data_IF_635102211464
#
_entry.id   IF_635102211464
#
_cell.length_a   1.000
_cell.length_b   1.000
_cell.length_c   1.000
_cell.angle_alpha   90.00
_cell.angle_beta   90.00
_cell.angle_gamma   90.00
#
_symmetry.space_group_name_H-M   'P 1'
#
loop_
_entity.id
_entity.type
_entity.pdbx_description
1 polymer ?
#
# COMPACT_ATOMS: atom_id res chain seq x y z
N UNK A 1 -12.55 -13.13 16.85
CA UNK A 1 -11.85 -12.52 15.38
C UNK A 1 -11.74 -10.86 14.98
N UNK A 2 -13.44 -10.99 14.91
CA UNK A 2 -13.49 -9.78 13.34
C UNK A 2 -12.62 -8.43 14.84
N UNK A 3 -12.78 -8.18 15.98
CA UNK A 3 -12.53 -7.17 15.64
C UNK A 3 -10.60 -6.77 15.52
N UNK A 4 -9.89 -7.88 15.76
CA UNK A 4 -8.99 -8.21 15.47
C UNK A 4 -8.19 -7.80 13.46
N UNK A 5 -9.28 -8.46 13.28
CA UNK A 5 -9.27 -8.48 11.36
C UNK A 5 -9.41 -6.80 11.30
N UNK A 6 -10.63 -6.17 11.63
CA UNK A 6 -10.62 -4.70 11.82
C UNK A 6 -9.72 -4.11 11.84
N UNK A 7 -8.84 -4.06 13.30
CA UNK A 7 -7.91 -3.37 13.32
C UNK A 7 -6.53 -3.50 12.64
N UNK A 8 -6.30 -4.73 12.15
CA UNK A 8 -5.78 -5.11 10.89
C UNK A 8 -6.04 -3.94 10.14
N UNK A 9 -7.31 -4.32 9.36
CA UNK A 9 -7.47 -3.52 8.08
C UNK A 9 -7.64 -2.06 8.36
N UNK A 10 -8.45 -1.57 9.35
CA UNK A 10 -7.92 0.53 10.19
C UNK A 10 -6.05 0.30 9.82
N UNK A 11 -5.46 -0.20 10.23
CA UNK A 11 -3.69 -0.54 10.47
C UNK A 11 -2.89 -0.37 8.48
N UNK A 12 -3.89 -1.05 7.73
CA UNK A 12 -3.12 -1.30 6.32
C UNK A 12 -3.76 0.27 6.10
N UNK A 13 -4.98 0.54 5.81
CA UNK A 13 -5.67 2.09 5.20
C UNK A 13 -5.07 3.14 6.31
N UNK A 14 -4.91 3.20 7.21
CA UNK A 14 -4.06 4.18 7.95
C UNK A 14 -1.99 4.81 6.77
N UNK A 15 -1.71 3.36 6.73
CA UNK A 15 -0.36 3.31 6.10
C UNK A 15 -0.32 3.94 4.46
N UNK A 16 -1.46 3.61 3.88
CA UNK A 16 -1.98 3.74 2.77
C UNK A 16 -2.67 5.32 2.38
N UNK A 17 -3.75 5.67 3.18
CA UNK A 17 -3.84 7.31 3.18
C UNK A 17 -2.80 8.09 3.42
N UNK A 18 -1.28 7.79 4.27
CA UNK A 18 -0.85 9.02 4.82
C UNK A 18 0.07 9.45 3.12
N UNK A 19 0.12 9.06 1.89
CA UNK A 19 0.38 9.25 1.22
C UNK A 19 0.18 10.65 0.76
N UNK A 20 -1.54 10.76 0.90
CA UNK A 20 -2.03 11.57 0.23
C UNK A 20 -1.91 13.26 1.41
N UNK A 21 -1.66 12.89 2.63
CA UNK A 21 -1.20 14.15 3.85
C UNK A 21 0.30 14.48 3.73
N UNK A 22 0.79 14.22 3.27
CA UNK A 22 2.07 14.01 3.16
C UNK A 22 2.99 15.02 1.64
N UNK A 23 2.09 15.06 0.61
CA UNK A 23 2.12 15.20 -0.70
C UNK A 23 2.97 16.67 -0.73
N UNK A 24 2.28 17.59 0.19
CA UNK A 24 2.38 18.73 0.37
C UNK A 24 4.19 19.18 0.72
N UNK A 25 4.20 18.05 1.28
CA UNK A 25 6.00 17.84 1.96
C UNK A 25 6.95 17.57 1.04
N UNK A 26 6.44 16.04 -0.12
CA UNK A 26 7.19 16.13 -0.92
C UNK A 26 7.30 16.80 -1.41
N UNK A 27 6.66 17.78 -2.01
CA UNK A 27 6.43 19.07 -3.02
C UNK A 27 7.71 19.97 -2.49
N UNK A 28 7.57 20.57 -1.52
CA UNK A 28 8.89 21.16 -1.00
C UNK A 28 10.02 20.90 -1.17
N UNK A 29 10.06 19.25 -0.25
CA UNK A 29 11.71 18.95 -0.13
C UNK A 29 12.38 18.27 -1.67
N UNK A 30 11.57 18.01 -2.73
CA UNK A 30 11.93 17.79 -3.49
C UNK A 30 12.02 18.59 -5.24
N UNK A 31 11.04 19.86 -4.46
CA UNK A 31 11.26 20.82 -6.01
C UNK A 31 10.62 20.42 -6.64
N UNK A 32 9.42 19.41 -6.59
CA UNK A 32 8.52 18.83 -7.72
C UNK A 32 7.19 19.58 -8.01
N UNK A 33 7.02 19.98 -9.05
CA UNK A 33 5.28 20.64 -9.07
C UNK A 33 4.36 19.48 -8.79
N UNK A 34 3.37 20.17 -8.42
CA UNK A 34 2.29 19.46 -7.63
C UNK A 34 1.11 18.57 -8.70
N UNK A 35 1.60 18.72 -9.66
CA UNK A 35 0.91 18.06 -10.77
C UNK A 35 1.54 16.83 -10.45
N UNK A 36 2.47 16.94 -10.64
CA UNK A 36 3.62 15.28 -10.87
C UNK A 36 3.08 14.65 -9.81
N UNK A 37 3.16 15.06 -8.62
CA UNK A 37 3.06 13.81 -7.55
C UNK A 37 1.49 13.87 -7.61
N UNK A 38 0.32 14.38 -8.17
CA UNK A 38 -0.58 13.85 -8.35
C UNK A 38 -1.02 12.84 -9.39
N UNK A 39 -0.01 12.82 -10.72
CA UNK A 39 -0.10 12.31 -11.43
C UNK A 39 0.81 10.95 -10.84
N UNK A 40 1.55 10.80 -10.07
CA UNK A 40 2.09 9.66 -9.29
C UNK A 40 1.82 8.93 -8.51
N UNK A 41 0.47 9.56 -8.17
CA UNK A 41 -0.76 9.17 -7.33
C UNK A 41 -1.23 8.49 -7.72
N UNK A 42 -2.13 9.37 -8.80
CA UNK A 42 -2.60 8.49 -9.51
C UNK A 42 -2.69 7.14 -10.31
N UNK A 43 -1.78 6.88 -10.97
CA UNK A 43 -0.53 6.18 -11.26
C UNK A 43 -0.70 4.83 -10.56
N UNK A 44 -0.48 5.49 -9.16
CA UNK A 44 -0.72 4.07 -8.36
C UNK A 44 -1.57 3.29 -8.07
N UNK A 45 -2.55 4.38 -7.52
CA UNK A 45 -3.98 3.79 -7.12
C UNK A 45 -4.78 3.11 -8.80
N UNK A 46 -4.25 3.52 -9.64
CA UNK A 46 -4.46 3.08 -11.12
C UNK A 46 -4.16 1.46 -10.89
N UNK A 47 -2.40 1.30 -10.52
CA UNK A 47 -2.30 0.15 -10.60
C UNK A 47 -2.66 -0.82 -9.63
N UNK A 48 -2.79 -0.57 -8.67
CA UNK A 48 -3.10 -1.06 -6.87
C UNK A 48 -4.54 -1.40 -7.67
N UNK A 49 -5.57 -0.78 -8.20
CA UNK A 49 -7.41 -0.98 -8.96
C UNK A 49 -7.07 -2.07 -9.61
N UNK A 50 -6.34 -2.51 -10.73
CA UNK A 50 -5.65 -3.11 -11.73
C UNK A 50 -5.70 -4.93 -10.90
N UNK A 51 -4.33 -4.35 -9.68
CA UNK A 51 -3.92 -5.58 -9.18
C UNK A 51 -4.94 -6.54 -8.54
N UNK A 52 -5.27 -5.85 -7.42
CA UNK A 52 -6.74 -6.15 -6.98
C UNK A 52 -7.47 -7.07 -7.60
N UNK A 53 -7.85 -7.24 -8.87
CA UNK A 53 -8.54 -8.41 -9.72
C UNK A 53 -8.07 -9.11 -10.00
N UNK A 54 -6.44 -9.29 -10.08
CA UNK A 54 -5.40 -10.77 -9.89
C UNK A 54 -5.65 -11.01 -8.78
N UNK A 55 -5.23 -10.79 -7.99
CA UNK A 55 -5.03 -10.88 -6.28
C UNK A 55 -6.38 -11.75 -6.22
N UNK A 56 -7.46 -10.85 -6.65
CA UNK A 56 -8.94 -11.75 -5.90
C UNK A 56 -8.54 -13.28 -6.30
N UNK A 57 -8.21 -13.78 -8.03
CA UNK A 57 -8.67 -14.84 -8.53
C UNK A 57 -7.36 -15.69 -8.04
N UNK A 58 -6.12 -15.34 -7.78
CA UNK A 58 -5.13 -16.30 -7.01
C UNK A 58 -5.00 -16.31 -5.59
N UNK A 59 -4.99 -15.32 -4.84
CA UNK A 59 -4.90 -15.55 -3.38
C UNK A 59 -5.91 -16.66 -2.69
N UNK A 60 -7.03 -16.90 -3.42
CA UNK A 60 -7.61 -17.54 -2.69
C UNK A 60 -7.37 -19.36 -2.71
N UNK A 61 -6.61 -19.56 -3.96
CA UNK A 61 -5.93 -20.83 -3.67
C UNK A 61 -4.72 -21.17 -2.94
N UNK A 62 -4.59 -20.75 -2.24
CA UNK A 62 -3.25 -20.71 -1.67
C UNK A 62 -3.54 -21.15 -0.04
N UNK A 63 -3.26 -22.34 0.42
CA UNK A 63 -3.55 -23.07 1.74
C UNK A 63 -3.35 -22.47 2.47
N UNK A 64 -2.05 -22.03 2.73
CA UNK A 64 -1.60 -20.85 4.22
C UNK A 64 -2.04 -19.81 4.14
N UNK A 65 -3.92 -19.76 4.58
CA UNK A 65 -3.94 -17.99 4.46
C UNK A 65 -3.47 -17.28 5.74
N UNK A 66 -3.29 -17.29 6.68
CA UNK A 66 -3.27 -16.81 7.82
C UNK A 66 -1.47 -16.25 7.63
N UNK A 67 -0.55 -16.90 7.12
CA UNK A 67 0.84 -16.96 6.78
C UNK A 67 0.86 -15.77 5.47
N UNK A 68 0.25 -15.87 4.30
CA UNK A 68 -0.21 -14.85 3.14
C UNK A 68 -0.24 -13.47 4.01
N UNK A 69 -2.27 -13.54 5.16
CA UNK A 69 -1.83 -12.24 5.57
C UNK A 69 -0.80 -11.32 6.42
N UNK A 70 0.13 -12.11 7.34
CA UNK A 70 1.27 -11.68 7.69
C UNK A 70 1.78 -11.26 7.00
N UNK A 71 2.17 -11.68 5.41
CA UNK A 71 3.22 -11.14 4.76
C UNK A 71 2.34 -10.10 4.43
N UNK A 72 1.13 -10.37 3.94
CA UNK A 72 1.03 -8.90 2.99
C UNK A 72 0.80 -7.61 4.14
N UNK A 73 0.67 -7.66 5.41
CA UNK A 73 0.89 -6.79 6.39
C UNK A 73 2.15 -6.11 6.61
N UNK A 74 3.31 -7.15 6.38
CA UNK A 74 4.25 -6.81 6.65
C UNK A 74 4.82 -6.02 5.67
N UNK A 75 4.48 -6.54 4.07
CA UNK A 75 5.08 -5.65 3.15
C UNK A 75 3.78 -4.45 3.15
N UNK A 76 3.05 -3.90 3.81
CA UNK A 76 2.40 -2.19 3.98
C UNK A 76 3.37 -1.95 4.83
N UNK A 77 3.77 -2.39 6.17
CA UNK A 77 4.58 -1.66 7.28
C UNK A 77 5.83 -1.57 6.97
N UNK A 78 6.50 -2.71 6.88
CA UNK A 78 8.17 -2.92 6.63
C UNK A 78 8.73 -1.45 5.96
N UNK A 79 7.94 -1.30 4.54
CA UNK A 79 8.32 -0.08 3.44
C UNK A 79 8.19 1.08 4.23
N UNK A 80 7.86 1.12 5.13
CA UNK A 80 7.20 2.60 5.60
C UNK A 80 8.40 3.08 6.46
N UNK A 81 9.09 2.05 6.90
CA UNK A 81 10.37 2.39 7.93
C UNK A 81 11.32 2.97 7.01
N UNK A 82 11.38 2.58 5.79
CA UNK A 82 12.54 3.34 4.73
C UNK A 82 12.56 4.90 4.47
N UNK A 83 11.35 5.23 5.37
CA UNK A 83 10.60 7.04 4.63
C UNK A 83 11.85 8.26 5.53
N UNK A 84 12.82 7.00 6.50
CA UNK A 84 13.86 8.17 7.16
C UNK A 84 15.21 8.34 6.70
N UNK A 85 15.21 7.61 5.60
CA UNK A 85 16.54 7.24 4.61
C UNK A 85 16.15 8.61 3.79
N UNK A 86 17.04 9.42 3.34
CA UNK A 86 17.59 10.12 2.28
C UNK A 86 16.74 9.22 0.88
N UNK A 87 15.72 8.99 0.15
CA UNK A 87 15.62 9.41 -0.88
C UNK A 87 15.38 9.81 -2.24
N UNK A 88 15.66 9.60 -3.21
CA UNK A 88 15.31 10.11 -4.12
C UNK A 88 13.56 9.62 -4.89
N UNK A 89 12.98 11.11 -5.28
CA UNK A 89 11.59 10.84 -5.67
C UNK A 89 11.55 9.05 -6.11
N UNK A 90 12.18 8.53 -7.29
CA UNK A 90 11.99 7.36 -7.89
C UNK A 90 11.98 6.56 -6.23
N UNK A 91 13.01 6.07 -5.47
CA UNK A 91 13.20 5.64 -4.81
C UNK A 91 11.83 5.50 -3.91
N UNK A 92 11.63 6.46 -3.67
CA UNK A 92 10.20 6.85 -2.72
C UNK A 92 8.77 6.49 -3.61
N UNK A 93 8.59 6.60 -5.18
CA UNK A 93 7.40 6.14 -5.84
C UNK A 93 7.44 4.50 -5.74
N UNK A 94 8.67 3.93 -5.65
CA UNK A 94 9.03 2.44 -5.76
C UNK A 94 8.67 1.51 -4.34
N UNK A 95 8.70 2.76 -3.46
CA UNK A 95 8.28 1.85 -1.60
C UNK A 95 6.80 2.19 -1.81
N UNK A 96 6.43 3.67 -2.34
CA UNK A 96 4.94 3.57 -2.32
C UNK A 96 3.66 2.65 -3.13
N UNK A 97 4.91 2.55 -4.53
CA UNK A 97 4.49 1.62 -5.30
C UNK A 97 4.16 -0.13 -4.34
N UNK A 98 5.61 -0.16 -4.08
CA UNK A 98 4.91 -2.01 -2.72
C UNK A 98 4.41 -1.60 -1.88
N UNK A 99 4.25 -0.99 -1.11
CA UNK A 99 2.99 -0.71 -0.25
C UNK A 99 1.15 -0.40 -0.73
N UNK A 100 1.40 -0.07 -1.74
CA UNK A 100 -0.32 -0.06 -2.24
C UNK A 100 -0.29 -1.12 -3.18
N UNK A 101 0.42 -1.87 -3.51
CA UNK A 101 0.54 -3.45 -4.25
C UNK A 101 0.02 -4.63 -3.14
N UNK A 102 0.94 -4.18 -2.15
CA UNK A 102 0.42 -5.16 -0.82
C UNK A 102 -0.82 -4.81 0.03
N UNK A 103 -1.37 -3.52 -0.32
CA UNK A 103 -2.70 -3.36 -0.13
C UNK A 103 -3.99 -3.60 -1.33
N UNK A 104 -3.22 -3.69 -2.29
CA UNK A 104 -4.12 -4.58 -3.16
C UNK A 104 -3.92 -5.82 -3.07
N UNK A 105 -3.38 -6.87 -2.47
CA UNK A 105 -3.58 -8.07 -1.92
C UNK A 105 -4.39 -8.43 -0.78
N UNK A 106 -4.26 -7.24 0.27
CA UNK A 106 -4.91 -7.22 1.31
C UNK A 106 -6.60 -7.46 0.94
N UNK A 107 -7.16 -5.84 0.34
CA UNK A 107 -8.28 -6.00 0.19
C UNK A 107 -8.93 -7.30 -0.41
N UNK A 108 -9.38 -8.03 -1.33
CA UNK A 108 -9.76 -9.10 -1.72
C UNK A 108 -9.65 -10.08 -0.64
N UNK A 109 -8.68 -9.83 0.17
CA UNK A 109 -8.20 -11.17 0.89
C UNK A 109 -8.89 -11.51 2.03
N UNK A 110 -8.74 -9.75 2.91
CA UNK A 110 -8.79 -9.60 3.85
C UNK A 110 -10.36 -9.33 4.55
N UNK A 111 -11.43 -8.86 3.00
CA UNK A 111 -12.48 -9.47 2.64
C UNK A 111 -13.10 -10.58 3.17
N UNK A 112 -12.56 -11.65 2.76
CA UNK A 112 -12.98 -12.77 2.29
C UNK A 112 -13.02 -13.92 3.36
N UNK A 113 -11.99 -13.49 4.69
CA UNK A 113 -11.69 -13.80 5.72
C UNK A 113 -11.97 -13.25 7.17
N UNK A 114 -12.77 -11.90 6.82
CA UNK A 114 -13.75 -11.03 7.84
C UNK A 114 -15.13 -11.63 7.66
#
# INVERSE_FOLDING_TARGET
MDIAIALLHGTVDLFVEFLSPISPYLIKTYSIQARTIAMLIASIMLMTALSQIFFAMVLPRIKKQWFLLYGIIAFVVLPTSLFSLKMNIVGLYLVFFLIFLANAAYHPFGTALA
#
